data_IF_475729888984
#
_entry.id   IF_475729888984
#
_cell.length_a   1.000
_cell.length_b   1.000
_cell.length_c   1.000
_cell.angle_alpha   90.00
_cell.angle_beta   90.00
_cell.angle_gamma   90.00
#
_symmetry.space_group_name_H-M   'P 1'
#
loop_
_entity.id
_entity.type
_entity.pdbx_description
1 polymer ?
#
# COMPACT_ATOMS: atom_id res chain seq x y z
N UNK A 1 -47.39 105.04 1.42
CA UNK A 1 -46.68 103.81 2.45
C UNK A 1 -45.85 102.93 1.30
N UNK A 2 -44.35 102.96 1.26
CA UNK A 2 -43.98 101.80 0.73
C UNK A 2 -43.94 100.47 1.71
N UNK A 3 -44.32 99.42 1.45
CA UNK A 3 -44.58 98.19 2.02
C UNK A 3 -43.06 97.60 1.48
N UNK A 4 -41.95 97.51 2.65
CA UNK A 4 -40.98 96.90 2.44
C UNK A 4 -41.39 95.22 2.97
N UNK A 5 -41.12 95.06 1.45
CA UNK A 5 -40.97 93.10 1.73
C UNK A 5 -39.77 92.26 1.90
N UNK A 6 -39.96 92.39 3.62
CA UNK A 6 -38.73 91.52 3.83
C UNK A 6 -38.52 89.93 3.25
N UNK A 7 -38.02 89.73 2.36
CA UNK A 7 -37.79 88.47 1.13
C UNK A 7 -36.25 87.96 1.93
N UNK A 8 -35.80 88.22 3.15
CA UNK A 8 -34.30 87.73 3.98
C UNK A 8 -34.48 86.51 4.43
N UNK A 9 -35.96 86.43 4.95
CA UNK A 9 -36.48 85.02 5.52
C UNK A 9 -36.63 84.27 4.44
N UNK A 10 -36.97 84.31 3.75
CA UNK A 10 -37.22 83.22 2.70
C UNK A 10 -36.12 82.61 2.18
N UNK A 11 -35.26 83.06 2.09
CA UNK A 11 -33.42 82.66 1.25
C UNK A 11 -32.86 81.70 3.12
N UNK A 12 -33.12 82.16 4.07
CA UNK A 12 -33.10 81.27 5.12
C UNK A 12 -33.48 80.15 5.23
N UNK A 13 -35.08 79.95 5.08
CA UNK A 13 -35.34 79.08 5.22
C UNK A 13 -35.31 78.11 3.63
N UNK A 14 -34.90 78.62 2.88
CA UNK A 14 -34.70 77.59 1.69
C UNK A 14 -33.36 76.76 2.16
N UNK A 15 -32.37 77.85 2.15
CA UNK A 15 -31.19 76.90 2.57
C UNK A 15 -31.19 76.02 4.08
N UNK A 16 -31.60 76.11 4.80
CA UNK A 16 -32.23 75.20 5.74
C UNK A 16 -33.22 74.40 5.34
N UNK A 17 -33.93 74.05 4.33
CA UNK A 17 -34.64 72.60 3.91
C UNK A 17 -33.74 72.17 3.14
N UNK A 18 -32.89 72.80 2.53
CA UNK A 18 -31.57 72.17 1.75
C UNK A 18 -30.84 70.97 2.40
N UNK A 19 -30.14 71.87 3.21
CA UNK A 19 -29.63 71.29 4.22
C UNK A 19 -30.06 70.16 4.84
N UNK A 20 -31.36 69.89 5.40
CA UNK A 20 -32.05 68.94 6.15
C UNK A 20 -32.14 67.96 4.93
N UNK A 21 -32.44 68.52 3.81
CA UNK A 21 -32.50 67.36 2.93
C UNK A 21 -31.33 66.32 2.36
N UNK A 22 -30.00 67.43 2.56
CA UNK A 22 -28.84 66.60 2.20
C UNK A 22 -28.31 66.12 3.40
N UNK A 23 -28.43 66.21 4.63
CA UNK A 23 -28.16 65.54 5.65
C UNK A 23 -29.28 64.13 6.02
N UNK A 24 -30.44 64.22 5.42
CA UNK A 24 -31.25 63.04 5.41
C UNK A 24 -30.13 62.00 4.54
N UNK A 25 -30.58 62.57 3.13
CA UNK A 25 -29.76 61.33 2.28
C UNK A 25 -28.75 61.00 2.73
N UNK A 26 -27.64 61.79 3.38
CA UNK A 26 -26.54 61.48 3.53
C UNK A 26 -26.29 60.90 4.82
N UNK A 27 -27.02 60.55 5.51
CA UNK A 27 -27.58 59.29 7.07
C UNK A 27 -28.11 58.41 6.33
N UNK A 28 -28.91 58.28 5.00
CA UNK A 28 -29.54 57.31 4.84
C UNK A 28 -28.30 56.55 3.71
N UNK A 29 -27.76 57.20 2.98
CA UNK A 29 -26.45 56.59 2.42
C UNK A 29 -25.22 55.99 3.30
N UNK A 30 -25.25 56.62 4.44
CA UNK A 30 -24.02 56.07 5.34
C UNK A 30 -24.69 54.70 6.13
N UNK A 31 -26.22 54.51 6.54
CA UNK A 31 -26.90 53.53 7.07
C UNK A 31 -26.84 52.15 6.10
N UNK A 32 -26.72 52.65 5.03
CA UNK A 32 -26.49 51.51 3.20
C UNK A 32 -24.96 51.17 3.56
N UNK A 33 -24.62 52.02 3.10
CA UNK A 33 -22.65 51.84 3.50
C UNK A 33 -22.96 50.55 4.34
N UNK A 34 -22.81 51.24 5.63
CA UNK A 34 -22.45 50.56 6.96
C UNK A 34 -22.79 48.88 6.73
N UNK A 35 -24.45 49.01 6.64
CA UNK A 35 -24.72 47.64 6.63
C UNK A 35 -24.67 46.56 5.85
N UNK A 36 -24.10 47.25 4.56
CA UNK A 36 -23.69 46.59 3.72
C UNK A 36 -21.90 46.01 3.80
N UNK A 37 -21.35 46.73 4.02
CA UNK A 37 -19.51 46.62 4.48
C UNK A 37 -20.22 45.23 5.86
N UNK A 38 -21.03 45.20 6.82
CA UNK A 38 -21.36 44.22 7.93
C UNK A 38 -21.72 42.79 7.35
N UNK A 39 -22.53 43.05 6.09
CA UNK A 39 -22.69 41.86 5.57
C UNK A 39 -21.82 41.78 4.61
N UNK A 40 -21.00 41.66 4.04
CA UNK A 40 -19.98 41.21 3.20
C UNK A 40 -19.46 40.56 4.02
N UNK A 41 -18.33 41.86 5.19
CA UNK A 41 -17.81 40.86 6.36
C UNK A 41 -17.80 39.01 6.50
N UNK A 42 -19.81 39.46 6.74
CA UNK A 42 -19.97 38.22 7.63
C UNK A 42 -20.20 37.06 6.35
N UNK A 43 -20.33 37.33 5.36
CA UNK A 43 -20.26 36.47 4.23
C UNK A 43 -19.11 36.24 3.76
N UNK A 44 -18.08 36.96 4.04
CA UNK A 44 -16.43 36.67 4.26
C UNK A 44 -15.47 35.40 5.03
N UNK A 45 -16.52 36.01 6.36
CA UNK A 45 -15.80 34.83 7.24
C UNK A 45 -16.51 33.75 7.50
N UNK A 46 -17.96 33.64 6.83
CA UNK A 46 -18.39 32.77 6.58
C UNK A 46 -17.81 31.50 5.45
N UNK A 47 -17.46 32.33 4.27
CA UNK A 47 -16.65 31.49 3.34
C UNK A 47 -15.45 31.01 3.96
N UNK A 48 -14.16 31.77 4.69
CA UNK A 48 -13.11 31.45 4.96
C UNK A 48 -13.39 30.71 5.91
N UNK A 49 -14.09 30.21 6.67
CA UNK A 49 -15.00 29.39 7.68
C UNK A 49 -15.23 28.29 6.72
N UNK A 50 -15.83 28.09 6.25
CA UNK A 50 -15.88 26.60 4.91
C UNK A 50 -14.87 26.69 4.37
N UNK A 51 -14.26 27.23 3.90
CA UNK A 51 -12.86 26.81 2.88
C UNK A 51 -11.87 26.24 3.95
N UNK A 52 -11.88 26.67 5.28
CA UNK A 52 -10.62 26.22 6.53
C UNK A 52 -11.98 24.90 6.79
N UNK A 53 -12.77 24.88 6.77
CA UNK A 53 -13.75 23.02 7.36
C UNK A 53 -13.32 21.96 6.14
N UNK A 54 -13.16 22.75 5.13
CA UNK A 54 -12.86 21.80 3.64
C UNK A 54 -11.59 21.34 3.49
N UNK A 55 -10.69 22.23 3.84
CA UNK A 55 -8.91 22.05 4.43
C UNK A 55 -8.91 21.16 5.21
N UNK A 56 -9.58 20.84 6.27
CA UNK A 56 -9.40 20.01 7.44
C UNK A 56 -10.29 18.59 6.55
N UNK A 57 -10.99 18.30 5.72
CA UNK A 57 -12.00 17.01 4.92
C UNK A 57 -10.37 16.90 4.50
N UNK A 58 -9.84 17.45 3.62
CA UNK A 58 -8.72 16.78 3.23
C UNK A 58 -7.88 16.23 3.53
N UNK A 59 -7.08 17.24 4.34
CA UNK A 59 -6.21 17.12 5.44
C UNK A 59 -6.27 15.13 6.38
N UNK A 60 -7.60 15.25 6.64
CA UNK A 60 -8.02 14.15 7.42
C UNK A 60 -8.39 12.58 6.60
N UNK A 61 -8.64 13.17 5.39
CA UNK A 61 -9.11 11.64 4.28
C UNK A 61 -7.29 11.75 4.14
N UNK A 62 -6.83 12.39 3.45
CA UNK A 62 -4.72 11.57 3.44
C UNK A 62 -4.62 10.98 4.72
N UNK A 63 -4.46 11.46 5.71
CA UNK A 63 -3.87 10.86 6.97
C UNK A 63 -5.15 9.67 7.27
N UNK A 64 -6.12 9.47 7.16
CA UNK A 64 -6.89 8.10 6.95
C UNK A 64 -6.21 7.07 6.02
N UNK A 65 -6.35 7.43 4.92
CA UNK A 65 -5.55 6.69 3.78
C UNK A 65 -4.06 6.18 4.05
N UNK A 66 -3.19 7.45 4.70
CA UNK A 66 -1.83 6.97 5.08
C UNK A 66 -1.77 5.81 6.07
N UNK A 67 -2.66 5.94 6.96
CA UNK A 67 -2.38 5.16 8.01
C UNK A 67 -3.34 3.32 7.37
N UNK A 68 -4.08 3.92 6.56
CA UNK A 68 -4.69 2.21 6.02
C UNK A 68 -3.48 1.76 5.38
N UNK A 69 -2.80 2.91 4.24
CA UNK A 69 -1.51 2.10 3.62
C UNK A 69 -0.72 1.47 4.78
N UNK A 70 -0.14 1.84 5.93
CA UNK A 70 0.63 1.87 6.37
C UNK A 70 0.22 0.44 7.57
N UNK A 71 -1.24 0.02 7.52
CA UNK A 71 -1.53 -0.62 8.29
C UNK A 71 -1.56 -2.52 6.87
N UNK A 72 -1.62 -2.15 5.61
CA UNK A 72 -1.69 -3.04 4.56
C UNK A 72 0.04 -3.46 4.45
N UNK A 73 1.04 -2.23 4.50
CA UNK A 73 2.60 -2.63 4.32
C UNK A 73 2.44 -3.61 5.94
N UNK A 74 2.04 -3.79 6.85
CA UNK A 74 2.42 -3.99 7.81
C UNK A 74 2.33 -5.40 8.17
N UNK A 75 3.39 -6.38 8.19
CA UNK A 75 3.28 -7.95 7.69
C UNK A 75 2.71 -8.67 9.02
N UNK A 76 2.10 -7.69 10.24
CA UNK A 76 1.85 -8.42 11.41
C UNK A 76 0.08 -8.14 10.60
N UNK A 77 -0.30 -7.70 9.93
CA UNK A 77 -1.72 -7.45 9.48
C UNK A 77 -2.04 -8.22 8.90
N UNK A 78 -1.31 -9.02 8.24
CA UNK A 78 -1.56 -10.52 7.56
C UNK A 78 -1.42 -11.48 8.21
N UNK A 79 -0.53 -11.51 9.42
CA UNK A 79 -0.59 -12.63 10.34
C UNK A 79 -2.45 -12.61 11.06
N UNK A 80 -2.34 -11.25 11.48
CA UNK A 80 -3.54 -11.18 12.16
C UNK A 80 -5.12 -11.79 11.28
N UNK A 81 -5.04 -11.25 10.16
CA UNK A 81 -6.07 -12.00 8.82
C UNK A 81 -6.37 -13.29 8.98
N UNK A 82 -4.81 -13.68 8.68
CA UNK A 82 -4.21 -15.01 8.60
C UNK A 82 -4.86 -16.36 9.78
N UNK A 83 -4.79 -15.34 10.97
CA UNK A 83 -5.38 -15.92 12.46
C UNK A 83 -7.07 -16.11 12.42
N UNK A 84 -7.65 -15.24 11.90
CA UNK A 84 -8.65 -14.83 12.02
C UNK A 84 -9.75 -15.96 10.93
N UNK A 85 -8.71 -15.83 9.92
CA UNK A 85 -9.17 -16.87 8.92
C UNK A 85 -9.53 -18.45 9.44
N UNK A 86 -8.17 -18.82 10.29
CA UNK A 86 -7.70 -19.47 10.76
C UNK A 86 -9.13 -20.44 11.90
N UNK A 87 -10.25 -19.51 12.63
CA UNK A 87 -10.93 -19.45 13.38
C UNK A 87 -12.10 -19.81 12.77
N UNK A 88 -12.47 -19.48 11.08
CA UNK A 88 -13.62 -19.62 10.74
C UNK A 88 -13.46 -21.41 10.44
N UNK A 89 -14.41 -21.96 11.21
CA UNK A 89 -14.33 -23.35 10.78
C UNK A 89 -15.33 -23.63 9.25
N UNK A 90 -14.32 -24.65 8.60
CA UNK A 90 -14.62 -25.00 7.07
C UNK A 90 -14.54 -24.17 5.96
N UNK A 91 -13.54 -23.05 6.26
CA UNK A 91 -13.71 -22.18 5.30
C UNK A 91 -13.23 -22.30 3.86
N UNK A 92 -12.17 -23.42 3.71
CA UNK A 92 -12.20 -24.09 2.39
C UNK A 92 -13.51 -24.49 1.97
N UNK A 93 -14.53 -25.28 2.20
CA UNK A 93 -15.27 -25.52 2.19
C UNK A 93 -16.42 -24.54 1.49
N UNK A 94 -16.37 -23.79 1.94
CA UNK A 94 -17.11 -22.06 1.29
C UNK A 94 -17.55 -22.12 -0.27
N UNK A 95 -18.22 -21.67 -0.62
CA UNK A 95 -18.21 -21.29 -2.53
C UNK A 95 -17.26 -20.17 -2.46
N UNK A 96 -16.51 -19.59 -3.29
CA UNK A 96 -16.26 -18.30 -3.73
C UNK A 96 -16.61 -16.85 -3.32
N UNK A 97 -17.79 -17.22 -3.06
CA UNK A 97 -18.79 -15.83 -3.22
C UNK A 97 -18.94 -15.80 -1.44
N UNK A 98 -19.15 -16.79 -0.71
CA UNK A 98 -18.84 -17.05 0.86
C UNK A 98 -17.90 -16.99 1.23
N UNK A 99 -16.84 -17.19 0.86
CA UNK A 99 -15.12 -16.57 1.38
C UNK A 99 -14.75 -15.28 1.26
N UNK A 100 -15.02 -14.94 -0.08
CA UNK A 100 -14.95 -13.07 -0.58
C UNK A 100 -15.40 -12.52 0.22
N UNK A 101 -17.14 -12.64 0.67
CA UNK A 101 -17.63 -11.90 1.43
C UNK A 101 -17.13 -11.88 3.29
N UNK A 102 -16.76 -13.82 3.33
CA UNK A 102 -15.93 -13.79 4.84
C UNK A 102 -14.93 -13.12 4.76
N UNK A 103 -13.88 -12.95 4.16
CA UNK A 103 -12.75 -12.59 4.17
C UNK A 103 -12.98 -10.67 3.94
N UNK A 104 -13.81 -10.57 3.25
CA UNK A 104 -14.73 -8.50 3.32
C UNK A 104 -14.59 -8.53 4.80
N UNK A 105 -15.31 -9.70 5.42
CA UNK A 105 -15.96 -9.07 6.79
C UNK A 105 -14.75 -9.10 8.19
N UNK A 106 -13.45 -9.75 7.69
CA UNK A 106 -12.24 -10.38 8.49
C UNK A 106 -11.73 -9.45 8.54
N UNK A 107 -11.18 -9.06 6.91
CA UNK A 107 -9.99 -7.99 6.74
C UNK A 107 -10.98 -6.33 7.29
N UNK A 108 -11.93 -6.34 7.33
CA UNK A 108 -12.80 -4.80 7.88
C UNK A 108 -12.47 -4.62 9.42
N UNK A 109 -12.60 -6.48 9.77
CA UNK A 109 -12.67 -6.27 11.61
C UNK A 109 -11.35 -6.25 12.27
N UNK A 110 -10.05 -6.85 11.44
CA UNK A 110 -8.81 -6.40 11.81
C UNK A 110 -8.39 -5.02 11.28
N UNK A 111 -8.74 -4.33 10.55
CA UNK A 111 -8.48 -2.58 10.33
C UNK A 111 -8.95 -1.97 11.05
N UNK A 112 -10.21 -2.48 11.54
CA UNK A 112 -11.03 -1.68 12.49
C UNK A 112 -10.00 -1.45 13.78
N UNK A 113 -9.25 -2.61 14.25
CA UNK A 113 -8.78 -2.58 15.21
C UNK A 113 -7.44 -2.33 15.43
N UNK A 114 -6.76 -2.22 14.16
CA UNK A 114 -5.22 -1.64 13.81
C UNK A 114 -5.49 -0.30 13.22
N UNK A 115 -6.51 0.24 12.76
CA UNK A 115 -6.36 2.01 12.22
C UNK A 115 -6.18 2.24 13.73
N UNK A 116 -5.07 2.93 14.49
CA UNK A 116 -5.39 3.95 15.41
C UNK A 116 -5.72 5.62 15.05
N UNK A 117 -6.98 5.43 15.10
CA UNK A 117 -7.63 6.50 14.57
C UNK A 117 -7.49 7.46 15.77
N UNK A 118 -7.49 7.61 16.88
CA UNK A 118 -7.44 8.28 18.19
C UNK A 118 -6.08 8.81 18.08
N UNK A 119 -4.94 8.57 16.99
CA UNK A 119 -3.91 9.38 17.13
C UNK A 119 -3.83 10.30 15.96
N UNK A 120 -4.80 10.53 15.18
CA UNK A 120 -5.49 11.65 14.49
C UNK A 120 -5.48 12.47 15.26
N UNK A 121 -4.55 13.82 15.39
CA UNK A 121 -4.13 14.77 16.53
C UNK A 121 -5.54 15.79 16.53
N UNK A 122 -5.89 15.67 18.04
CA UNK A 122 -6.75 16.33 18.68
C UNK A 122 -6.48 18.13 18.87
N UNK A 123 -5.63 18.29 17.80
CA UNK A 123 -4.91 19.59 17.69
C UNK A 123 -5.25 20.31 16.82
N UNK A 124 -5.92 21.38 16.88
CA UNK A 124 -6.27 22.72 16.12
C UNK A 124 -5.32 23.12 14.85
N UNK A 125 -5.08 22.42 13.73
CA UNK A 125 -4.17 22.77 12.48
C UNK A 125 -4.29 24.22 12.15
N UNK A 126 -3.23 25.34 12.55
CA UNK A 126 -3.29 26.72 12.01
C UNK A 126 -3.17 26.51 10.62
N UNK A 127 -3.47 27.48 9.84
CA UNK A 127 -3.02 27.46 8.30
C UNK A 127 -1.72 29.01 8.19
N UNK A 128 -1.91 29.28 9.02
CA UNK A 128 -1.11 30.30 9.16
C UNK A 128 -0.49 31.02 10.25
N UNK A 129 0.56 31.80 10.88
CA UNK A 129 0.81 32.28 12.30
C UNK A 129 -0.35 33.27 13.17
N UNK A 130 -0.95 33.36 12.14
CA UNK A 130 -2.54 33.41 12.92
C UNK A 130 -3.41 32.66 13.85
N UNK A 131 -3.09 32.54 15.25
CA UNK A 131 -3.73 31.20 16.17
C UNK A 131 -5.56 31.49 15.58
N UNK A 132 -6.24 32.61 14.92
CA UNK A 132 -7.50 32.66 14.70
C UNK A 132 -8.16 31.86 13.15
N UNK A 133 -7.37 31.48 12.49
CA UNK A 133 -7.36 30.40 11.55
C UNK A 133 -6.79 29.14 11.57
N UNK A 134 -7.65 28.08 12.06
CA UNK A 134 -7.52 26.94 11.60
C UNK A 134 -8.74 26.07 11.40
N UNK A 135 -8.50 24.80 11.00
CA UNK A 135 -9.32 23.43 11.28
C UNK A 135 -8.87 22.82 12.34
N UNK A 136 -10.01 21.58 12.64
CA UNK A 136 -9.75 20.71 13.75
C UNK A 136 -10.91 19.82 13.56
N UNK A 137 -10.97 18.36 13.68
CA UNK A 137 -11.61 17.41 14.04
C UNK A 137 -12.27 17.72 15.52
N UNK A 138 -13.77 17.40 15.51
CA UNK A 138 -14.46 16.79 16.97
C UNK A 138 -14.21 15.65 16.93
N UNK A 139 -13.26 15.56 18.40
CA UNK A 139 -12.41 13.72 18.37
C UNK A 139 -13.48 12.98 18.98
N UNK A 140 -14.68 13.64 19.62
CA UNK A 140 -15.88 12.85 20.23
C UNK A 140 -17.14 12.60 19.21
N UNK A 141 -17.16 12.73 17.70
CA UNK A 141 -17.77 12.09 16.46
C UNK A 141 -16.88 11.60 15.68
N UNK A 142 -15.68 10.96 15.92
CA UNK A 142 -15.18 10.49 15.04
C UNK A 142 -15.40 8.86 15.05
N UNK A 143 -16.34 8.00 14.39
CA UNK A 143 -16.80 7.13 14.33
C UNK A 143 -16.54 6.14 13.14
N UNK A 144 -16.08 5.07 13.72
CA UNK A 144 -15.69 4.32 12.28
C UNK A 144 -16.89 3.09 12.57
N UNK A 145 -17.46 2.91 10.92
CA UNK A 145 -18.40 1.68 11.26
C UNK A 145 -18.20 0.80 9.77
N UNK A 146 -18.30 -0.34 10.01
CA UNK A 146 -17.94 -1.41 9.22
C UNK A 146 -19.57 -1.70 8.29
N UNK A 147 -19.39 -1.60 7.28
CA UNK A 147 -20.65 -2.27 6.23
C UNK A 147 -19.97 -3.33 5.69
N UNK A 148 -20.70 -3.82 4.79
CA UNK A 148 -20.53 -5.28 3.89
C UNK A 148 -19.42 -4.68 2.48
N UNK A 149 -19.16 -3.32 2.67
CA UNK A 149 -18.30 -2.72 0.99
C UNK A 149 -17.74 -2.25 1.31
N UNK A 150 -17.24 -1.68 3.01
CA UNK A 150 -16.05 -1.29 3.78
C UNK A 150 -16.02 -1.04 5.13
N UNK A 151 -15.07 0.28 5.18
CA UNK A 151 -14.77 1.13 6.53
C UNK A 151 -15.24 2.35 6.15
N UNK A 152 -16.32 2.77 6.99
CA UNK A 152 -17.18 4.10 6.74
C UNK A 152 -16.61 5.25 7.86
N UNK A 153 -15.78 5.84 7.78
CA UNK A 153 -15.14 6.92 8.25
C UNK A 153 -15.71 8.25 8.54
N UNK A 154 -17.06 8.59 9.67
CA UNK A 154 -17.40 9.85 9.70
C UNK A 154 -17.24 10.99 11.17
N UNK A 155 -16.89 12.20 10.11
CA UNK A 155 -16.50 12.91 11.64
C UNK A 155 -16.88 14.80 10.99
N UNK A 156 -16.78 15.29 11.59
CA UNK A 156 -16.91 16.49 12.15
C UNK A 156 -15.72 17.90 11.55
N UNK A 157 -15.74 18.14 10.67
CA UNK A 157 -14.33 19.05 10.21
C UNK A 157 -15.18 20.42 10.48
N UNK A 158 -14.15 21.25 11.71
CA UNK A 158 -14.32 22.47 11.81
C UNK A 158 -13.32 23.52 11.78
N UNK A 159 -14.09 24.52 10.78
CA UNK A 159 -12.87 24.96 10.43
C UNK A 159 -13.37 26.80 11.34
N UNK A 160 -12.08 27.50 11.77
CA UNK A 160 -12.64 28.92 12.13
C UNK A 160 -11.98 29.51 11.58
N UNK A 161 -12.63 30.54 11.15
CA UNK A 161 -12.22 32.08 11.23
C UNK A 161 -12.70 33.17 12.18
N UNK A 162 -11.58 33.82 12.80
CA UNK A 162 -11.35 34.75 14.02
C UNK A 162 -13.12 34.15 14.92
N UNK A 163 -14.27 34.94 15.36
CA UNK A 163 -15.66 34.25 15.96
C UNK A 163 -16.65 33.39 15.74
N UNK A 164 -15.90 33.16 13.61
CA UNK A 164 -16.52 32.22 13.20
C UNK A 164 -16.13 30.76 13.23
N UNK A 165 -16.85 29.96 13.58
CA UNK A 165 -17.22 28.43 13.19
C UNK A 165 -18.03 27.79 12.79
N UNK A 166 -17.62 26.96 11.65
CA UNK A 166 -18.45 26.18 10.76
C UNK A 166 -17.61 24.71 10.58
N UNK A 167 -18.75 23.58 10.68
CA UNK A 167 -18.52 22.24 10.88
C UNK A 167 -19.00 21.99 9.76
N UNK A 168 -18.54 20.66 9.17
CA UNK A 168 -18.88 19.88 8.14
C UNK A 168 -18.84 18.63 8.50
N UNK A 169 -20.17 17.75 8.33
CA UNK A 169 -20.55 16.46 8.86
C UNK A 169 -19.92 15.83 7.20
N UNK A 170 -18.82 15.02 7.56
CA UNK A 170 -17.90 14.30 6.40
C UNK A 170 -17.90 12.55 6.61
N UNK A 171 -18.41 12.12 5.61
CA UNK A 171 -18.47 10.81 5.87
C UNK A 171 -17.46 10.52 4.77
N UNK A 172 -16.51 9.27 5.01
CA UNK A 172 -15.07 8.50 3.73
C UNK A 172 -15.28 6.88 3.99
N UNK A 173 -16.00 6.54 2.80
CA UNK A 173 -16.34 5.34 2.09
C UNK A 173 -14.68 5.14 1.96
N UNK A 174 -14.18 3.92 2.33
CA UNK A 174 -12.73 3.47 2.04
C UNK A 174 -13.53 2.14 1.63
N UNK A 175 -13.60 1.48 0.31
CA UNK A 175 -14.09 0.13 -0.23
C UNK A 175 -12.80 -0.76 0.32
N UNK A 176 -13.09 -2.38 0.63
CA UNK A 176 -12.24 -2.86 0.58
C UNK A 176 -12.01 -3.69 -0.05
N UNK A 177 -13.12 -3.43 -1.44
CA UNK A 177 -12.65 -4.40 -2.75
C UNK A 177 -11.29 -3.30 -3.23
N UNK A 178 -11.28 -2.31 -3.07
CA UNK A 178 -9.57 -1.41 -3.37
C UNK A 178 -8.28 -2.15 -3.24
N UNK A 179 -8.71 -2.61 -1.79
CA UNK A 179 -7.36 -3.45 -1.39
C UNK A 179 -7.46 -5.28 -1.60
N UNK A 180 -8.34 -5.98 -1.93
CA UNK A 180 -8.24 -7.39 -1.75
C UNK A 180 -8.67 -7.26 -3.60
N UNK A 181 -6.84 -8.01 -4.37
CA UNK A 181 -7.32 -8.73 -4.93
C UNK A 181 -7.10 -10.03 -4.87
N UNK A 182 -8.57 -10.66 -4.68
CA UNK A 182 -8.00 -12.56 -4.24
C UNK A 182 -8.38 -12.99 -5.72
N UNK A 183 -7.05 -13.25 -5.90
CA UNK A 183 -6.81 -14.49 -7.02
C UNK A 183 -7.24 -15.89 -6.37
N UNK A 184 -8.33 -16.14 -6.43
CA UNK A 184 -9.10 -17.66 -5.72
C UNK A 184 -8.77 -18.35 -7.34
N UNK A 185 -8.09 -19.07 -6.98
CA UNK A 185 -7.14 -20.04 -8.55
C UNK A 185 -8.23 -20.42 -8.96
N UNK A 186 -8.77 -20.60 -10.33
CA UNK A 186 -9.63 -20.78 -10.80
C UNK A 186 -9.65 -22.26 -10.68
N UNK A 187 -10.43 -22.86 -9.81
CA UNK A 187 -10.22 -24.44 -9.39
C UNK A 187 -10.88 -25.33 -11.17
N UNK A 188 -10.18 -25.49 -12.57
CA UNK A 188 -10.61 -25.46 -13.79
C UNK A 188 -11.12 -26.85 -13.58
N UNK A 189 -12.74 -26.65 -13.02
CA UNK A 189 -13.51 -27.41 -12.69
C UNK A 189 -14.57 -28.43 -13.86
N UNK A 190 -13.49 -28.76 -15.00
CA UNK A 190 -13.28 -29.17 -15.98
C UNK A 190 -13.74 -31.08 -15.94
N UNK A 191 -14.35 -31.47 -15.25
CA UNK A 191 -14.99 -32.98 -15.09
C UNK A 191 -14.93 -33.87 -16.51
N UNK A 192 -13.85 -33.63 -17.02
CA UNK A 192 -13.52 -34.48 -18.03
C UNK A 192 -12.51 -35.33 -17.97
N UNK A 193 -13.40 -36.63 -17.90
CA UNK A 193 -12.45 -38.33 -17.40
C UNK A 193 -11.88 -38.42 -18.61
N UNK A 194 -10.58 -38.19 -18.77
CA UNK A 194 -9.41 -38.19 -19.31
C UNK A 194 -8.52 -38.89 -18.91
N UNK A 195 -7.72 -40.07 -19.39
CA UNK A 195 -7.28 -41.10 -19.08
C UNK A 195 -5.81 -40.59 -18.47
N UNK A 196 -5.34 -40.80 -17.07
CA UNK A 196 -4.41 -40.44 -16.84
C UNK A 196 -3.11 -40.14 -17.46
N UNK A 197 -2.81 -38.97 -16.94
CA UNK A 197 -1.51 -38.11 -17.03
C UNK A 197 -0.98 -38.86 -16.17
N UNK A 198 0.13 -39.32 -16.24
CA UNK A 198 1.11 -39.40 -14.32
C UNK A 198 1.24 -37.71 -14.37
N UNK A 199 1.37 -37.38 -13.32
CA UNK A 199 1.89 -36.03 -12.69
C UNK A 199 3.16 -35.94 -13.48
N UNK A 200 3.05 -34.78 -14.38
CA UNK A 200 4.08 -34.27 -15.10
C UNK A 200 5.03 -34.63 -14.37
N UNK A 201 6.68 -34.59 -14.61
CA UNK A 201 7.59 -34.52 -14.16
C UNK A 201 7.45 -33.09 -13.58
N UNK A 202 7.81 -33.13 -12.42
CA UNK A 202 7.54 -31.52 -11.60
C UNK A 202 9.05 -30.31 -11.62
N UNK A 203 9.22 -31.26 -13.02
CA UNK A 203 10.49 -29.92 -13.70
C UNK A 203 9.53 -28.42 -13.79
N UNK A 204 9.38 -27.89 -13.19
CA UNK A 204 9.42 -26.42 -13.17
C UNK A 204 10.38 -26.12 -14.69
N UNK A 205 9.61 -25.46 -15.43
CA UNK A 205 9.20 -24.62 -16.60
C UNK A 205 10.04 -22.56 -16.55
N UNK A 206 9.91 -22.55 -15.28
CA UNK A 206 10.41 -21.18 -15.19
C UNK A 206 8.71 -19.95 -15.33
N UNK A 207 8.06 -20.87 -14.97
CA UNK A 207 6.58 -19.83 -15.55
C UNK A 207 5.99 -19.22 -14.47
N UNK A 208 6.40 -19.04 -13.16
CA UNK A 208 5.95 -18.19 -11.73
C UNK A 208 5.77 -16.46 -12.56
N UNK A 209 6.43 -16.09 -13.34
CA UNK A 209 6.54 -14.81 -13.51
C UNK A 209 6.37 -14.42 -14.78
N UNK A 210 5.26 -14.20 -15.27
CA UNK A 210 4.96 -14.16 -16.84
C UNK A 210 5.90 -12.54 -17.48
N UNK A 211 6.40 -13.00 -18.39
CA UNK A 211 7.34 -12.02 -19.51
C UNK A 211 6.18 -11.16 -19.57
N UNK A 212 6.60 -9.45 -19.59
CA UNK A 212 6.16 -8.39 -19.37
C UNK A 212 5.97 -7.95 -21.33
N UNK A 213 4.84 -7.41 -21.46
CA UNK A 213 4.62 -6.89 -23.11
C UNK A 213 4.58 -5.88 -23.34
N UNK A 214 4.68 -5.57 -24.44
CA UNK A 214 4.05 -3.58 -24.89
C UNK A 214 5.08 -2.75 -24.20
N UNK A 215 5.58 -3.01 -23.49
CA UNK A 215 6.90 -2.12 -22.57
C UNK A 215 7.63 -0.66 -23.93
N UNK A 216 7.30 0.17 -24.02
CA UNK A 216 8.23 1.07 -24.29
C UNK A 216 10.00 0.44 -24.20
N UNK A 217 10.65 1.50 -25.15
CA UNK A 217 12.08 1.25 -25.05
C UNK A 217 12.66 2.58 -23.78
N UNK A 218 13.45 1.74 -22.93
CA UNK A 218 14.10 2.21 -21.88
C UNK A 218 15.02 3.38 -22.89
N UNK A 219 14.72 4.79 -22.59
CA UNK A 219 15.96 5.62 -23.12
C UNK A 219 17.04 6.63 -21.61
N UNK A 220 16.47 6.07 -20.65
CA UNK A 220 17.40 6.60 -19.61
C UNK A 220 17.33 5.18 -18.43
N UNK A 221 18.63 5.40 -17.85
CA UNK A 221 19.13 4.68 -16.32
C UNK A 221 17.66 4.61 -15.19
N UNK A 222 17.00 5.77 -15.62
CA UNK A 222 15.65 6.05 -14.49
C UNK A 222 14.67 5.85 -14.40
N UNK A 223 14.47 4.94 -15.99
CA UNK A 223 13.35 4.82 -16.57
C UNK A 223 12.26 3.15 -15.58
N UNK A 224 11.38 3.36 -14.88
CA UNK A 224 10.78 2.60 -14.07
C UNK A 224 9.55 1.64 -14.87
N UNK A 225 9.27 2.35 -15.99
CA UNK A 225 8.26 0.97 -16.85
C UNK A 225 8.42 0.53 -18.34
N UNK A 226 9.55 0.20 -18.83
CA UNK A 226 10.49 -0.19 -20.02
C UNK A 226 10.93 -1.39 -19.95
N UNK A 227 11.65 -1.37 -21.58
CA UNK A 227 12.27 -2.42 -21.48
C UNK A 227 13.91 -1.82 -21.90
N UNK A 228 14.62 -2.61 -21.77
CA UNK A 228 16.12 -2.61 -22.01
C UNK A 228 16.91 -3.81 -22.98
N UNK A 229 16.92 -3.12 -24.17
CA UNK A 229 17.46 -4.12 -25.41
C UNK A 229 19.19 -3.97 -25.27
N UNK A 230 19.36 -5.33 -24.39
CA UNK A 230 20.56 -5.13 -23.91
C UNK A 230 21.54 -4.97 -22.46
N UNK A 231 22.44 -4.92 -22.83
CA UNK A 231 23.30 -5.56 -21.01
C UNK A 231 22.79 -4.28 -20.27
N UNK A 232 22.00 -3.65 -19.22
CA UNK A 232 22.10 -2.16 -18.16
C UNK A 232 23.15 -2.42 -16.97
N UNK A 233 24.40 -1.74 -16.97
CA UNK A 233 24.49 -1.31 -15.60
C UNK A 233 24.15 -0.29 -14.99
N UNK A 234 24.04 -0.10 -13.99
CA UNK A 234 23.50 1.25 -13.14
C UNK A 234 24.72 1.30 -11.61
N UNK A 235 25.89 2.28 -12.39
CA UNK A 235 27.51 2.36 -11.64
C UNK A 235 27.19 3.15 -10.25
N UNK A 236 25.74 4.07 -10.03
CA UNK A 236 25.99 4.58 -9.23
C UNK A 236 24.32 4.83 -8.11
N UNK A 237 24.91 4.57 -6.87
CA UNK A 237 23.48 5.34 -5.96
C UNK A 237 23.03 4.34 -4.69
N UNK A 238 21.87 4.81 -3.75
CA UNK A 238 21.47 3.81 -3.57
C UNK A 238 20.33 3.59 -4.54
N UNK A 239 20.11 3.08 -5.34
CA UNK A 239 19.20 2.42 -5.85
C UNK A 239 17.42 2.58 -5.78
N UNK A 240 16.56 3.13 -6.15
CA UNK A 240 14.92 1.73 -5.13
C UNK A 240 14.12 2.12 -6.25
N UNK A 241 13.40 1.24 -6.85
CA UNK A 241 12.66 0.58 -7.52
C UNK A 241 11.30 0.31 -6.54
N UNK A 242 10.30 1.57 -6.99
CA UNK A 242 8.99 1.73 -6.63
C UNK A 242 7.84 1.40 -7.61
N UNK A 243 6.74 0.59 -7.81
CA UNK A 243 6.15 0.72 -9.04
C UNK A 243 6.59 -0.02 -10.31
N UNK A 244 7.69 -0.28 -10.18
CA UNK A 244 8.59 -0.46 -11.21
C UNK A 244 8.10 -1.86 -12.23
N UNK A 245 7.90 -1.51 -13.89
CA UNK A 245 8.05 -2.84 -14.64
C UNK A 245 9.08 -2.91 -15.48
N UNK A 246 10.31 -3.76 -15.30
CA UNK A 246 11.27 -3.50 -15.96
C UNK A 246 11.47 -4.86 -16.93
N UNK A 247 12.23 -4.89 -18.28
CA UNK A 247 11.70 -6.02 -18.78
C UNK A 247 13.89 -5.55 -19.54
N UNK A 248 14.60 -6.43 -19.19
CA UNK A 248 15.69 -6.35 -19.98
C UNK A 248 16.57 -7.77 -20.19
N UNK A 249 17.01 -7.49 -21.68
CA UNK A 249 16.72 -8.97 -22.38
C UNK A 249 18.56 -9.56 -22.68
N UNK A 250 19.20 -8.67 -22.06
CA UNK A 250 20.64 -9.68 -21.83
C UNK A 250 20.88 -9.16 -19.97
N UNK A 251 21.89 -8.72 -19.28
CA UNK A 251 22.38 -8.60 -18.01
C UNK A 251 22.13 -7.15 -17.13
N UNK A 252 21.41 -7.60 -16.20
CA UNK A 252 20.97 -6.49 -14.98
C UNK A 252 21.73 -6.25 -14.23
N UNK A 253 22.73 -5.16 -14.17
CA UNK A 253 24.00 -5.58 -13.25
C UNK A 253 23.59 -4.10 -12.14
N UNK A 254 23.43 -4.17 -11.26
CA UNK A 254 23.33 -2.99 -10.03
C UNK A 254 24.40 -3.07 -8.93
N UNK A 255 25.08 -2.32 -9.42
CA UNK A 255 26.59 -2.43 -8.83
C UNK A 255 26.84 -1.51 -7.37
N UNK A 256 25.68 -1.16 -7.14
CA UNK A 256 25.31 -0.13 -5.78
C UNK A 256 24.03 -1.04 -4.79
N UNK A 257 23.87 -0.50 -3.73
CA UNK A 257 23.30 -1.25 -3.16
C UNK A 257 21.87 -0.42 -3.38
N UNK A 258 21.31 -1.75 -3.61
CA UNK A 258 19.65 -1.45 -4.07
C UNK A 258 18.88 -2.02 -3.04
N UNK A 259 18.14 -0.98 -2.18
CA UNK A 259 17.13 -0.88 -1.25
C UNK A 259 15.86 -0.53 -1.69
N UNK A 260 14.76 -1.57 -0.88
CA UNK A 260 13.64 -1.31 -1.82
C UNK A 260 12.83 -1.01 -2.70
N UNK A 261 13.54 -2.34 -2.91
CA UNK A 261 12.00 -2.77 -4.47
C UNK A 261 11.00 -3.57 -3.93
N UNK A 262 9.90 -2.16 -4.13
CA UNK A 262 8.58 -1.81 -3.81
C UNK A 262 7.71 -2.45 -4.74
N UNK A 263 6.47 -3.37 -5.33
CA UNK A 263 5.96 -3.19 -5.87
C UNK A 263 6.23 -3.18 -7.13
N UNK A 264 6.87 -4.49 -7.41
CA UNK A 264 8.03 -4.41 -8.82
C UNK A 264 7.83 -5.48 -9.64
N UNK A 265 7.94 -5.06 -10.56
CA UNK A 265 8.10 -6.38 -11.39
C UNK A 265 9.32 -6.16 -12.50
N UNK A 266 10.45 -7.80 -12.19
CA UNK A 266 11.79 -7.14 -13.24
C UNK A 266 11.77 -8.54 -13.95
N UNK A 267 12.00 -8.61 -15.14
CA UNK A 267 12.11 -9.39 -15.93
C UNK A 267 13.57 -9.80 -16.52
N UNK A 268 14.51 -10.25 -16.44
CA UNK A 268 15.40 -10.17 -17.06
C UNK A 268 16.00 -11.59 -17.64
N UNK A 269 16.61 -11.96 -18.79
CA UNK A 269 16.55 -12.85 -20.06
C UNK A 269 17.99 -13.11 -19.98
N UNK A 270 18.98 -12.66 -19.60
CA UNK A 270 20.70 -12.55 -18.81
C UNK A 270 20.72 -12.85 -17.18
N UNK A 271 21.72 -12.91 -16.77
CA UNK A 271 22.03 -12.18 -16.06
C UNK A 271 21.69 -11.55 -14.92
N UNK A 272 21.53 -11.69 -13.58
CA UNK A 272 21.06 -10.52 -12.58
C UNK A 272 22.20 -10.30 -11.22
N UNK A 273 22.44 -9.24 -10.96
CA UNK A 273 23.82 -8.80 -9.72
C UNK A 273 22.90 -7.72 -10.01
N UNK A 274 23.17 -7.91 -8.19
CA UNK A 274 23.10 -6.70 -7.38
C UNK A 274 23.38 -7.03 -5.76
N UNK A 275 24.18 -5.45 -5.03
CA UNK A 275 24.93 -6.18 -4.02
C UNK A 275 23.64 -6.23 -2.97
N UNK A 276 22.90 -5.05 -2.44
CA UNK A 276 21.86 -5.34 -1.36
C UNK A 276 20.39 -5.99 -2.12
N UNK A 277 19.78 -6.42 -1.33
CA UNK A 277 17.88 -6.00 -1.52
C UNK A 277 17.29 -6.15 -0.19
N UNK A 278 17.79 -4.82 0.35
CA UNK A 278 17.06 -4.86 1.60
C UNK A 278 15.65 -4.30 1.41
N UNK A 279 14.51 -4.91 2.70
CA UNK A 279 13.16 -3.76 2.71
C UNK A 279 12.89 -4.29 1.48
N UNK A 280 12.65 -5.06 0.96
CA UNK A 280 12.22 -5.52 -0.76
C UNK A 280 11.10 -6.22 -0.31
N UNK A 281 9.63 -5.64 -1.13
CA UNK A 281 7.96 -6.39 -0.68
C UNK A 281 7.79 -5.84 -2.00
N UNK A 282 6.74 -7.17 -2.13
CA UNK A 282 5.92 -7.42 -3.24
C UNK A 282 6.87 -7.36 -4.52
N UNK A 283 7.94 -7.58 -4.71
CA UNK A 283 9.00 -8.00 -6.07
C UNK A 283 7.74 -9.08 -6.57
N UNK A 284 8.12 -9.15 -7.85
CA UNK A 284 8.71 -9.88 -8.33
C UNK A 284 9.99 -10.04 -9.70
N UNK A 285 10.59 -10.97 -8.83
CA UNK A 285 11.88 -11.05 -10.00
C UNK A 285 12.57 -12.24 -10.58
N UNK A 286 12.01 -11.91 -12.55
CA UNK A 286 12.54 -13.19 -13.07
C UNK A 286 14.04 -12.75 -13.30
N UNK A 287 14.49 -14.48 -13.67
CA UNK A 287 15.78 -14.51 -14.53
C UNK A 287 15.80 -15.56 -14.90
N UNK A 288 16.37 -15.50 -16.29
CA UNK A 288 16.66 -16.66 -17.13
C UNK A 288 17.64 -17.34 -16.80
N UNK A 289 18.81 -16.33 -16.55
CA UNK A 289 20.22 -17.16 -16.31
C UNK A 289 20.55 -17.48 -14.98
N UNK A 290 21.75 -16.98 -14.37
CA UNK A 290 22.45 -16.92 -12.77
C UNK A 290 21.87 -16.12 -12.22
N UNK A 291 21.81 -15.59 -10.89
CA UNK A 291 21.84 -14.26 -10.20
C UNK A 291 22.84 -14.31 -9.17
N UNK A 292 23.25 -12.96 -8.55
CA UNK A 292 23.89 -13.17 -7.53
C UNK A 292 23.62 -11.70 -6.79
N UNK A 293 23.38 -12.60 -5.68
CA UNK A 293 23.23 -10.63 -4.43
C UNK A 293 24.15 -11.11 -3.74
N UNK A 294 25.10 -9.92 -3.86
CA UNK A 294 26.26 -9.92 -3.23
C UNK A 294 26.16 -9.70 -2.08
N UNK A 295 25.23 -9.08 -0.97
CA UNK A 295 25.46 -8.33 0.27
C UNK A 295 23.82 -8.99 0.91
N UNK A 296 23.31 -8.70 1.66
CA UNK A 296 22.11 -8.56 2.59
C UNK A 296 21.02 -8.49 1.77
N UNK A 297 20.12 -9.34 1.95
CA UNK A 297 18.54 -9.19 1.89
C UNK A 297 17.47 -9.34 3.31
N UNK A 298 17.94 -8.41 3.30
CA UNK A 298 16.95 -8.38 4.92
C UNK A 298 15.62 -7.81 4.81
N UNK A 299 14.65 -8.43 5.07
CA UNK A 299 13.17 -7.75 5.34
C UNK A 299 12.85 -8.42 3.18
N UNK A 300 12.72 -9.52 3.11
CA UNK A 300 11.93 -9.98 1.83
C UNK A 300 10.21 -10.07 2.21
N UNK A 301 9.23 -9.41 1.67
CA UNK A 301 8.26 -9.49 2.14
C UNK A 301 7.13 -9.63 0.69
N UNK A 302 6.26 -10.80 0.86
CA UNK A 302 5.17 -10.92 -0.32
C UNK A 302 6.06 -11.13 -1.29
N UNK A 303 6.84 -11.78 -1.59
CA UNK A 303 8.29 -11.57 -2.88
C UNK A 303 8.25 -12.82 -3.42
N UNK A 304 8.49 -12.97 -4.69
CA UNK A 304 8.66 -14.06 -5.94
C UNK A 304 10.12 -14.16 -6.53
N UNK A 305 11.35 -14.42 -6.04
CA UNK A 305 12.55 -14.74 -6.50
C UNK A 305 12.55 -15.53 -7.47
N UNK A 306 12.19 -16.29 -8.54
CA UNK A 306 12.64 -16.74 -9.63
C UNK A 306 13.54 -16.81 -10.64
N UNK A 307 14.25 -17.45 -10.35
CA UNK A 307 16.09 -17.70 -11.46
C UNK A 307 16.10 -19.10 -11.68
N UNK A 308 16.26 -19.20 -13.35
CA UNK A 308 16.01 -20.56 -13.98
C UNK A 308 17.70 -20.93 -13.89
N UNK A 309 18.75 -20.26 -13.95
CA UNK A 309 19.87 -20.37 -13.59
C UNK A 309 20.52 -20.71 -12.08
N UNK A 310 21.81 -20.91 -12.13
CA UNK A 310 22.16 -20.80 -10.72
C UNK A 310 22.42 -19.27 -10.29
N UNK A 311 21.87 -19.33 -8.37
CA UNK A 311 22.09 -18.34 -7.67
C UNK A 311 22.58 -18.33 -6.27
N UNK A 312 23.71 -17.24 -6.07
CA UNK A 312 24.67 -17.13 -5.10
C UNK A 312 23.93 -15.62 -3.94
N UNK A 313 23.77 -16.47 -3.09
CA UNK A 313 22.98 -15.26 -1.90
C UNK A 313 24.29 -15.05 -0.94
N UNK A 314 25.07 -14.30 -1.44
CA UNK A 314 26.25 -13.65 -0.64
C UNK A 314 26.20 -13.32 0.86
N UNK A 315 25.62 -12.79 1.21
CA UNK A 315 25.02 -11.77 2.75
C UNK A 315 23.56 -12.47 3.32
N UNK A 316 23.24 -11.63 4.50
CA UNK A 316 22.20 -13.00 5.42
C UNK A 316 21.26 -12.60 4.48
N UNK A 317 20.10 -13.46 4.84
CA UNK A 317 18.74 -13.18 4.43
C UNK A 317 18.16 -13.40 5.59
N UNK A 318 17.44 -12.40 6.13
CA UNK A 318 16.91 -11.93 7.79
C UNK A 318 15.18 -11.77 7.29
N UNK A 319 14.18 -12.33 7.32
CA UNK A 319 12.90 -11.90 8.00
C UNK A 319 12.48 -12.05 6.42
N UNK A 320 12.72 -13.28 5.65
CA UNK A 320 11.84 -13.38 4.69
C UNK A 320 10.79 -13.93 4.62
N UNK A 321 9.53 -13.48 4.46
CA UNK A 321 8.33 -13.87 5.16
C UNK A 321 7.12 -13.64 4.20
N UNK A 322 6.44 -14.46 3.74
CA UNK A 322 5.24 -14.99 2.47
C UNK A 322 5.94 -14.95 1.46
N UNK A 323 7.37 -15.13 1.22
CA UNK A 323 7.61 -15.13 0.33
C UNK A 323 8.57 -16.60 -0.55
N UNK A 324 8.45 -16.50 -1.85
CA UNK A 324 9.10 -17.54 -2.17
C UNK A 324 10.09 -17.56 -3.07
N UNK A 325 11.39 -18.41 -3.02
CA UNK A 325 12.87 -18.16 -3.68
C UNK A 325 12.83 -19.51 -4.45
N UNK A 326 12.80 -19.22 -5.66
CA UNK A 326 12.65 -20.62 -6.57
C UNK A 326 13.89 -20.38 -7.02
N UNK A 327 15.21 -21.27 -7.54
CA UNK A 327 16.37 -21.37 -8.25
C UNK A 327 16.54 -22.95 -8.77
N UNK A 328 16.33 -22.91 -10.24
CA UNK A 328 16.62 -23.82 -11.00
C UNK A 328 17.40 -24.82 -10.88
N UNK A 329 18.57 -23.73 -11.10
CA UNK A 329 19.72 -24.98 -10.80
C UNK A 329 20.60 -25.13 -9.15
N UNK A 330 21.30 -25.02 -9.18
CA UNK A 330 22.17 -24.76 -7.80
C UNK A 330 22.16 -23.33 -7.00
N UNK A 331 21.64 -23.96 -5.60
CA UNK A 331 22.05 -22.13 -4.94
C UNK A 331 22.80 -22.48 -3.54
N UNK A 332 23.83 -21.49 -3.64
CA UNK A 332 24.40 -21.03 -2.45
C UNK A 332 24.14 -19.44 -1.50
N UNK A 333 23.47 -19.85 -0.29
CA UNK A 333 23.71 -18.96 0.63
C UNK A 333 24.51 -19.07 1.79
N UNK A 334 25.33 -18.27 1.08
CA UNK A 334 26.58 -18.02 1.85
C UNK A 334 26.80 -16.86 3.38
N UNK A 335 25.86 -16.42 3.33
CA UNK A 335 25.27 -15.98 4.51
C UNK A 335 24.80 -16.19 6.08
N UNK A 336 25.69 -16.01 6.90
CA UNK A 336 26.04 -16.47 8.49
C UNK A 336 24.68 -16.20 8.76
N UNK A 337 23.39 -15.81 8.38
CA UNK A 337 22.17 -15.92 8.92
C UNK A 337 21.27 -16.05 7.92
N UNK A 338 20.49 -17.09 8.01
CA UNK A 338 19.84 -17.11 6.56
C UNK A 338 18.12 -17.51 7.49
N UNK A 339 16.92 -16.71 7.17
CA UNK A 339 15.91 -16.91 8.54
C UNK A 339 14.64 -16.99 7.40
N UNK A 340 13.71 -17.96 6.73
CA UNK A 340 12.52 -18.30 6.54
C UNK A 340 11.64 -18.22 7.52
N UNK A 341 10.32 -17.65 7.33
CA UNK A 341 9.24 -16.99 8.48
C UNK A 341 8.02 -16.89 7.37
N UNK A 342 6.91 -17.16 8.12
CA UNK A 342 5.64 -17.05 7.46
C UNK A 342 5.12 -17.60 6.37
N UNK A 343 5.01 -18.93 6.01
CA UNK A 343 4.80 -19.19 4.51
C UNK A 343 5.75 -19.40 3.53
N UNK A 344 7.07 -18.96 4.15
CA UNK A 344 7.85 -18.67 3.01
C UNK A 344 7.99 -20.24 2.47
N UNK A 345 8.45 -19.97 1.25
CA UNK A 345 8.81 -21.54 0.27
C UNK A 345 10.75 -20.96 -0.36
N UNK A 346 11.51 -22.20 -0.28
CA UNK A 346 12.79 -21.79 -0.59
C UNK A 346 12.87 -23.48 -1.88
N UNK A 347 12.73 -23.23 -2.74
CA UNK A 347 12.68 -24.49 -3.95
C UNK A 347 14.27 -24.39 -4.36
N UNK A 348 14.99 -25.59 -4.70
CA UNK A 348 16.71 -25.40 -5.72
C UNK A 348 16.25 -26.90 -6.46
N UNK A 349 16.37 -26.94 -7.53
CA UNK A 349 16.03 -27.79 -8.70
C UNK A 349 17.66 -28.52 -8.88
N UNK A 350 18.62 -28.13 -7.86
CA UNK A 350 20.00 -28.52 -7.71
C UNK A 350 20.31 -28.72 -6.57
N UNK A 351 22.12 -28.96 -6.76
CA UNK A 351 22.61 -28.59 -5.30
C UNK A 351 22.22 -27.37 -4.92
N UNK A 352 22.12 -27.18 -2.92
CA UNK A 352 21.72 -26.49 -2.34
C UNK A 352 23.20 -26.41 -1.10
N UNK A 353 23.83 -24.91 -0.81
CA UNK A 353 24.51 -24.96 0.56
C UNK A 353 24.00 -23.98 1.13
N UNK A 354 23.69 -24.11 2.56
CA UNK A 354 23.02 -23.02 3.55
C UNK A 354 24.03 -23.28 4.77
N UNK A 355 24.24 -21.88 5.20
CA UNK A 355 24.80 -21.14 6.91
C UNK A 355 24.09 -20.88 7.36
N UNK A 356 23.59 -21.71 8.60
CA UNK A 356 22.76 -21.34 10.07
C UNK A 356 21.51 -21.12 9.80
N UNK A 357 21.08 -22.00 8.82
CA UNK A 357 19.44 -21.63 8.43
C UNK A 357 18.31 -21.78 9.65
N UNK A 358 17.08 -20.90 9.87
CA UNK A 358 16.19 -20.90 10.58
C UNK A 358 15.01 -20.77 9.56
N UNK A 359 13.86 -22.05 9.94
CA UNK A 359 12.87 -22.47 8.87
C UNK A 359 11.87 -22.40 10.18
N UNK A 360 10.48 -21.47 10.27
CA UNK A 360 9.74 -21.65 11.21
C UNK A 360 9.08 -22.98 10.58
N UNK A 361 7.64 -22.87 11.17
CA UNK A 361 6.90 -24.42 11.06
C UNK A 361 5.84 -24.40 10.05
N UNK A 362 5.84 -22.93 9.35
CA UNK A 362 5.08 -22.55 8.36
C UNK A 362 5.43 -22.06 6.80
N UNK A 363 7.09 -22.18 7.36
CA UNK A 363 7.70 -21.82 6.25
C UNK A 363 7.97 -23.35 5.90
N UNK A 364 8.94 -23.95 4.56
CA UNK A 364 9.51 -24.88 3.94
C UNK A 364 10.55 -24.49 3.24
N UNK A 365 11.32 -25.53 3.10
CA UNK A 365 12.76 -25.37 2.08
C UNK A 365 12.97 -26.73 1.54
N UNK A 366 12.90 -26.55 0.12
CA UNK A 366 12.82 -27.99 -0.86
C UNK A 366 13.99 -27.79 -1.79
N UNK A 367 14.84 -29.31 -2.00
CA UNK A 367 16.02 -28.99 -2.43
C UNK A 367 16.33 -30.55 -2.95
N UNK A 368 16.13 -30.75 -4.56
CA UNK A 368 16.16 -32.15 -5.35
C UNK A 368 17.68 -32.90 -5.17
N UNK A 369 18.15 -31.55 -5.14
CA UNK A 369 20.08 -32.36 -5.19
C UNK A 369 20.52 -32.81 -3.41
N UNK A 370 21.80 -32.62 -3.26
CA UNK A 370 22.37 -32.65 -2.15
C UNK A 370 22.42 -30.94 -1.27
N UNK A 371 21.61 -31.20 -0.32
CA UNK A 371 21.49 -29.98 1.10
C UNK A 371 22.68 -29.98 2.11
N UNK A 372 24.06 -29.46 1.53
CA UNK A 372 25.10 -29.03 2.55
C UNK A 372 24.68 -27.75 3.86
N UNK A 373 24.33 -28.47 4.93
CA UNK A 373 24.23 -27.75 5.97
C UNK A 373 25.33 -27.19 7.04
N UNK A 374 25.60 -26.00 6.56
CA UNK A 374 26.88 -25.38 7.41
C UNK A 374 26.35 -24.69 8.52
N UNK A 375 27.59 -24.96 9.06
CA UNK A 375 27.33 -23.71 11.27
C UNK A 375 26.53 -24.90 12.50
N UNK A 376 26.32 -24.34 13.22
CA UNK A 376 25.28 -25.00 13.92
C UNK A 376 24.02 -24.82 14.73
N UNK A 377 23.02 -23.24 14.04
CA UNK A 377 22.19 -23.21 14.53
C UNK A 377 21.01 -23.24 13.21
N UNK A 378 20.63 -24.29 13.01
CA UNK A 378 19.78 -25.27 12.30
C UNK A 378 18.49 -25.58 12.85
N UNK A 379 17.07 -24.85 12.80
CA UNK A 379 15.67 -24.86 13.07
C UNK A 379 14.77 -24.87 12.43
N UNK A 380 14.18 -25.61 12.55
CA UNK A 380 12.95 -25.75 11.15
C UNK A 380 12.39 -27.50 11.04
N UNK A 381 11.37 -27.54 11.21
CA UNK A 381 10.47 -29.13 10.64
C UNK A 381 10.41 -29.83 9.65
N UNK A 382 10.69 -28.60 8.61
CA UNK A 382 10.22 -28.49 7.04
C UNK A 382 11.14 -28.46 5.99
N UNK A 383 12.78 -29.06 6.01
CA UNK A 383 13.58 -28.99 5.45
C UNK A 383 13.51 -30.36 4.63
N UNK A 384 13.62 -30.35 3.35
CA UNK A 384 13.75 -31.48 2.30
C UNK A 384 14.41 -31.55 1.88
N UNK A 385 14.90 -32.50 1.76
CA UNK A 385 16.49 -32.69 0.67
C UNK A 385 16.36 -34.34 0.18
N UNK A 386 16.74 -34.72 -1.08
CA UNK A 386 17.14 -36.35 -1.55
C UNK A 386 18.18 -36.36 -0.99
N UNK A 387 19.37 -35.74 -0.86
CA UNK A 387 20.64 -36.12 -0.01
C UNK A 387 21.00 -35.10 1.19
N UNK A 388 21.75 -35.15 2.43
CA UNK A 388 22.11 -34.24 2.92
C UNK A 388 23.08 -34.76 3.79
N UNK A 389 23.89 -33.57 4.33
CA UNK A 389 25.20 -34.01 5.16
C UNK A 389 24.70 -33.78 6.49
N UNK A 390 23.14 -33.40 7.11
CA UNK A 390 22.80 -33.18 8.23
C UNK A 390 21.78 -34.14 8.26
N UNK A 391 21.61 -35.61 7.84
CA UNK A 391 20.32 -36.57 8.41
C UNK A 391 19.08 -36.37 9.72
N UNK A 392 19.93 -35.86 10.40
CA UNK A 392 18.64 -35.68 11.86
C UNK A 392 18.09 -34.14 11.66
N UNK A 393 18.47 -33.47 10.36
CA UNK A 393 17.62 -31.92 10.53
C UNK A 393 17.06 -31.59 9.39
N UNK A 394 17.11 -32.80 8.16
CA UNK A 394 16.83 -32.50 6.90
C UNK A 394 15.91 -33.80 6.95
N UNK A 395 14.60 -33.83 6.06
CA UNK A 395 13.98 -35.04 5.75
C UNK A 395 14.58 -35.59 4.92
N UNK A 396 15.22 -36.43 4.12
CA UNK A 396 14.82 -37.28 3.29
C UNK A 396 14.66 -38.46 2.21
N UNK A 397 13.36 -38.45 2.97
CA UNK A 397 12.28 -39.08 2.55
C UNK A 397 11.94 -38.77 1.19
N UNK A 398 11.86 -39.60 -0.12
CA UNK A 398 11.08 -39.38 -1.84
C UNK A 398 9.89 -39.01 -1.04
N UNK A 399 8.98 -39.46 -0.62
CA UNK A 399 7.49 -39.83 -0.19
C UNK A 399 7.12 -38.45 0.61
N UNK A 400 8.22 -37.93 1.27
CA UNK A 400 7.51 -36.56 2.51
C UNK A 400 8.17 -35.02 1.15
N UNK A 401 9.54 -35.42 0.65
CA UNK A 401 9.76 -34.53 -0.31
C UNK A 401 8.51 -34.38 -1.74
N UNK A 402 8.11 -35.62 -2.17
CA UNK A 402 6.63 -35.70 -3.21
C UNK A 402 5.51 -34.77 -2.27
N UNK A 403 5.23 -35.22 -1.31
CA UNK A 403 3.82 -34.77 -0.63
C UNK A 403 4.09 -33.23 -0.20
N UNK A 404 5.13 -32.51 0.60
CA UNK A 404 5.54 -31.36 0.72
C UNK A 404 6.31 -30.44 -0.30
N UNK A 405 6.68 -30.81 -1.46
CA UNK A 405 7.80 -30.04 -2.92
C UNK A 405 6.99 -30.33 -4.14
N UNK A 406 6.05 -31.42 -3.76
CA UNK A 406 5.76 -31.49 -5.35
C UNK A 406 4.41 -30.51 -5.31
N UNK A 407 4.22 -29.93 -6.45
CA UNK A 407 3.25 -28.63 -6.28
C UNK A 407 3.40 -27.22 -5.85
N UNK A 408 4.62 -27.12 -5.60
CA UNK A 408 5.20 -25.52 -6.05
C UNK A 408 4.43 -24.98 -7.22
N UNK A 409 3.62 -25.17 -7.41
CA UNK A 409 2.91 -25.18 -8.87
C UNK A 409 1.72 -23.64 -7.90
N UNK A 410 2.23 -22.41 -8.44
CA UNK A 410 1.83 -21.22 -7.46
C UNK A 410 -0.19 -21.03 -7.46
N UNK A 411 -0.05 -21.75 -8.66
CA UNK A 411 -1.39 -21.77 -9.20
C UNK A 411 -2.50 -22.31 -8.14
N UNK A 412 -2.42 -22.79 -6.95
CA UNK A 412 -3.10 -23.66 -5.93
C UNK A 412 -2.94 -23.28 -4.90
N UNK A 413 -1.69 -21.76 -4.88
CA UNK A 413 -2.36 -20.86 -3.19
C UNK A 413 -2.99 -19.80 -3.85
N UNK A 414 -4.01 -19.57 -3.01
CA UNK A 414 -4.68 -18.51 -2.68
C UNK A 414 -3.66 -17.73 -2.16
N UNK A 415 -2.88 -17.16 -2.47
CA UNK A 415 -2.06 -16.31 -1.96
C UNK A 415 -2.90 -14.86 -2.49
N UNK A 416 -3.52 -14.19 -0.83
CA UNK A 416 -4.45 -12.83 -1.07
C UNK A 416 -3.15 -12.09 -1.38
N UNK A 417 -3.21 -11.38 -2.50
CA UNK A 417 -1.97 -10.30 -2.78
C UNK A 417 -2.87 -9.40 -2.69
N UNK A 418 -2.83 -8.33 -1.94
CA UNK A 418 -3.20 -7.10 -1.56
C UNK A 418 -2.41 -6.02 -2.45
N UNK A 419 -2.48 -6.24 -3.51
CA UNK A 419 -2.03 -5.33 -4.81
C UNK A 419 -3.12 -4.04 -4.26
N UNK A 420 -2.75 -2.63 -4.01
CA UNK A 420 -3.39 -1.74 -3.77
C UNK A 420 -3.34 -1.09 -5.18
N UNK A 421 -3.71 -1.56 -6.62
CA UNK A 421 -3.76 -0.59 -7.90
C UNK A 421 -4.58 1.04 -7.10
N UNK A 422 -4.66 1.66 -6.64
CA UNK A 422 -5.04 3.04 -6.31
C UNK A 422 -5.36 3.70 -7.58
N UNK A 423 -7.14 3.75 -7.51
CA UNK A 423 -7.78 4.89 -8.33
C UNK A 423 -7.32 5.84 -7.50
N UNK A 424 -7.40 6.65 -6.90
CA UNK A 424 -7.50 8.16 -6.17
C UNK A 424 -8.66 8.82 -6.57
N UNK A 425 -9.34 8.64 -7.52
CA UNK A 425 -10.87 9.61 -8.10
C UNK A 425 -11.85 8.97 -7.64
N UNK A 426 -11.91 7.12 -7.17
CA UNK A 426 -13.01 6.74 -6.82
C UNK A 426 -13.12 7.42 -5.13
N UNK A 427 -12.36 7.81 -4.86
CA UNK A 427 -12.30 7.97 -2.65
C UNK A 427 -12.91 9.39 -2.75
N UNK A 428 -13.80 10.03 -3.13
CA UNK A 428 -14.23 11.05 -2.83
C UNK A 428 -14.96 11.19 -1.69
N UNK A 429 -14.84 12.16 -0.75
CA UNK A 429 -15.19 12.29 0.50
C UNK A 429 -17.02 13.18 0.17
N UNK A 430 -17.87 12.10 0.96
CA UNK A 430 -19.19 12.72 0.84
C UNK A 430 -19.26 13.55 1.94
N UNK A 431 -19.49 14.77 1.47
CA UNK A 431 -19.39 16.18 2.56
C UNK A 431 -20.88 16.50 2.70
N UNK A 432 -21.81 16.58 3.87
CA UNK A 432 -23.00 17.19 4.01
C UNK A 432 -23.01 18.26 3.96
N UNK A 433 -23.25 19.37 3.45
CA UNK A 433 -23.42 20.85 4.32
C UNK A 433 -24.40 21.22 5.19
N UNK A 434 -24.14 21.06 6.08
CA UNK A 434 -25.51 21.35 7.77
C UNK A 434 -25.04 22.86 8.03
N UNK A 435 -25.05 23.56 7.34
CA UNK A 435 -25.02 24.52 8.23
C UNK A 435 -25.76 24.74 9.25
N UNK A 436 -25.28 24.44 10.50
CA UNK A 436 -25.90 24.86 12.03
C UNK A 436 -25.71 26.28 11.53
N UNK A 437 -26.88 27.34 12.08
CA UNK A 437 -27.23 28.78 11.59
C UNK A 437 -27.01 28.98 13.29
#
# INVERSE_FOLDING_TARGET
MKKHNNQKGYALVLVLIMITIFSLLFIMLAGNALTSYRQINMSEDNVQATTLAEMGVVHYHTLILDAIESVLEDPFTADLIQKEIDKVDDFDTLTDEEKISTLRGIIADVWKVTVDIPTLTTRPMHVNEQLQHYFDIESDNVTVTKDQNGLKFNFVSKGSNNIKIVGLETTINIPIDAFININIGDEDGSNGGGNGTTPGDGTFDGSLISKPTGLPTCTDEDDTNCSYNGTIEIPRGNYTLNGSTLHVTESFLLESNTNRFTNSLIYVEGEFTTKNMNRTTNLQLHVEEDATIDSNMNSLFNSIIEILGSATFSGNIQNASNSIIYVGQNADFEGNNISFNNNSTVYTGGDATMNNVTVDNSSRICVEGHLEINGNNVSGANIFANTTNRPNLVNTSSEDFEANCSGVSIGDRDMITLYPEWDWELLTPETNYNYSY
#
